data_IF_200585742263
#
_entry.id   IF_200585742263
#
_cell.length_a   1.000
_cell.length_b   1.000
_cell.length_c   1.000
_cell.angle_alpha   90.00
_cell.angle_beta   90.00
_cell.angle_gamma   90.00
#
_symmetry.space_group_name_H-M   'P 1'
#
loop_
_entity.id
_entity.type
_entity.pdbx_description
1 polymer ?
#
# COMPACT_ATOMS: atom_id res chain seq x y z
N UNK A 1 2.22 -10.41 -19.16
CA UNK A 1 3.09 -9.33 -18.76
C UNK A 1 3.15 -8.90 -17.59
N UNK A 2 2.41 -8.32 -16.61
CA UNK A 2 2.16 -7.95 -15.58
C UNK A 2 2.62 -8.80 -14.44
N UNK A 3 1.71 -9.91 -14.69
CA UNK A 3 2.45 -11.41 -13.38
C UNK A 3 3.97 -11.79 -14.07
N UNK A 4 4.64 -11.29 -14.93
CA UNK A 4 5.63 -11.71 -15.37
C UNK A 4 6.75 -10.49 -15.12
N UNK A 5 6.09 -9.56 -15.04
CA UNK A 5 7.01 -7.89 -14.17
C UNK A 5 6.79 -7.61 -12.62
N UNK A 6 6.08 -8.25 -12.02
CA UNK A 6 5.98 -8.88 -10.52
C UNK A 6 6.88 -9.91 -10.17
N UNK A 7 6.95 -11.05 -10.98
CA UNK A 7 7.83 -12.30 -11.23
C UNK A 7 9.15 -11.78 -11.03
N UNK A 8 9.78 -11.27 -12.25
CA UNK A 8 10.57 -10.46 -12.71
C UNK A 8 11.28 -9.43 -11.66
N UNK A 9 10.48 -8.94 -11.07
CA UNK A 9 10.80 -7.93 -9.83
C UNK A 9 11.30 -8.78 -8.68
N UNK A 10 10.27 -9.94 -8.27
CA UNK A 10 10.84 -10.78 -7.05
C UNK A 10 11.85 -11.70 -7.52
N UNK A 11 11.66 -11.93 -8.66
CA UNK A 11 12.95 -12.77 -8.70
C UNK A 11 14.56 -12.32 -9.15
N UNK A 12 14.45 -10.85 -9.59
CA UNK A 12 15.55 -9.58 -9.44
C UNK A 12 15.75 -9.15 -7.99
N UNK A 13 14.46 -9.23 -7.23
CA UNK A 13 15.16 -8.89 -6.05
C UNK A 13 15.45 -9.99 -5.30
N UNK A 14 15.21 -11.00 -5.26
CA UNK A 14 15.60 -12.62 -5.63
C UNK A 14 17.30 -12.69 -5.35
N UNK A 15 17.29 -12.56 -6.64
CA UNK A 15 18.91 -12.76 -7.51
C UNK A 15 19.62 -12.12 -7.22
N UNK A 16 19.22 -10.58 -6.67
CA UNK A 16 20.29 -9.43 -5.96
C UNK A 16 20.07 -9.31 -4.39
N UNK A 17 19.33 -10.14 -3.22
CA UNK A 17 19.48 -10.60 -2.63
C UNK A 17 20.53 -11.82 -2.25
N UNK A 18 20.56 -12.69 -3.38
CA UNK A 18 21.39 -13.84 -3.40
C UNK A 18 23.11 -13.07 -3.64
N UNK A 19 23.00 -12.70 -4.92
CA UNK A 19 24.78 -12.03 -5.49
C UNK A 19 25.01 -11.41 -4.33
N UNK A 20 24.46 -10.86 -3.05
CA UNK A 20 24.82 -9.53 -1.83
C UNK A 20 24.97 -10.97 -0.69
N UNK A 21 24.52 -12.02 -0.55
CA UNK A 21 24.86 -13.67 0.09
C UNK A 21 23.98 -13.84 1.02
N UNK A 22 22.58 -12.80 1.17
CA UNK A 22 21.42 -12.58 1.69
C UNK A 22 20.23 -13.70 1.30
N UNK A 23 19.61 -13.98 2.48
CA UNK A 23 18.30 -14.94 2.27
C UNK A 23 16.79 -13.58 1.93
N UNK A 24 15.98 -14.20 1.69
CA UNK A 24 14.65 -12.76 1.60
C UNK A 24 14.07 -13.43 2.78
N UNK A 25 14.61 -12.77 4.00
CA UNK A 25 14.26 -12.38 5.15
C UNK A 25 14.07 -10.95 5.54
N UNK A 26 13.59 -10.53 6.71
CA UNK A 26 13.24 -9.35 7.24
C UNK A 26 14.65 -8.36 7.44
N UNK A 27 15.54 -9.34 7.91
CA UNK A 27 16.73 -8.63 8.08
C UNK A 27 17.44 -8.10 6.55
N UNK A 28 17.35 -9.03 5.24
CA UNK A 28 17.60 -8.77 4.63
C UNK A 28 17.36 -7.89 3.11
N UNK A 29 15.74 -7.94 3.91
CA UNK A 29 14.70 -6.20 3.42
C UNK A 29 15.50 -5.25 3.88
N UNK A 30 15.73 -5.16 4.88
CA UNK A 30 16.14 -4.28 6.00
C UNK A 30 17.56 -3.95 5.28
N UNK A 31 18.36 -4.94 5.46
CA UNK A 31 20.09 -4.67 5.21
C UNK A 31 20.19 -3.86 3.55
N UNK A 32 19.30 -4.53 2.30
CA UNK A 32 18.47 -3.61 0.81
C UNK A 32 18.72 -2.10 1.14
N UNK A 33 17.62 -1.90 2.03
CA UNK A 33 17.20 -0.57 2.41
C UNK A 33 17.78 0.04 2.94
N UNK A 34 18.93 -0.49 4.02
CA UNK A 34 20.34 0.38 4.53
C UNK A 34 21.16 0.66 3.50
N UNK A 35 21.77 -0.27 2.67
CA UNK A 35 22.99 -0.41 1.66
C UNK A 35 22.53 0.72 0.53
N UNK A 36 21.03 0.73 0.18
CA UNK A 36 20.86 1.81 -0.76
C UNK A 36 20.80 3.17 -0.29
N UNK A 37 21.19 3.32 0.56
CA UNK A 37 20.97 5.09 1.01
C UNK A 37 22.16 5.85 0.36
N UNK A 38 22.54 6.03 -1.10
CA UNK A 38 23.56 6.53 -1.97
C UNK A 38 23.10 6.00 -3.39
N UNK A 39 22.02 5.49 -3.81
CA UNK A 39 22.25 5.03 -5.36
C UNK A 39 20.29 5.76 -5.77
N UNK A 40 20.59 6.95 -7.36
CA UNK A 40 19.62 7.35 -7.30
C UNK A 40 18.50 6.76 -8.67
N UNK A 41 18.78 5.44 -8.25
CA UNK A 41 17.94 4.34 -9.11
C UNK A 41 17.08 3.38 -8.51
N UNK A 42 16.02 3.70 -7.27
CA UNK A 42 15.15 3.35 -6.65
C UNK A 42 14.03 1.66 -7.64
N UNK A 43 14.22 0.79 -7.44
CA UNK A 43 13.29 -0.22 -8.17
C UNK A 43 11.78 0.23 -7.95
N UNK A 44 11.70 0.62 -7.15
CA UNK A 44 10.03 0.99 -6.64
C UNK A 44 9.89 2.69 -7.54
N UNK A 45 10.71 2.75 -8.60
CA UNK A 45 10.48 4.02 -9.47
C UNK A 45 9.51 3.53 -10.70
N UNK A 46 9.37 2.48 -10.94
CA UNK A 46 8.94 1.49 -12.06
C UNK A 46 7.12 1.11 -11.14
N UNK A 47 7.46 0.59 -10.06
CA UNK A 47 6.38 0.41 -8.95
C UNK A 47 5.18 1.63 -8.63
N UNK A 48 5.35 2.82 -8.68
CA UNK A 48 4.77 3.99 -8.93
C UNK A 48 4.18 4.45 -10.08
N UNK A 49 4.46 4.45 -11.06
CA UNK A 49 4.08 4.72 -12.68
C UNK A 49 3.14 3.45 -12.85
N UNK A 50 3.55 2.21 -11.96
CA UNK A 50 2.52 1.16 -12.33
C UNK A 50 1.06 1.23 -11.46
N UNK A 51 0.95 2.08 -10.22
CA UNK A 51 0.12 2.06 -9.32
C UNK A 51 -0.26 3.19 -9.58
N UNK A 52 0.45 4.13 -10.18
CA UNK A 52 -0.49 5.26 -11.15
C UNK A 52 -1.46 5.24 -12.09
N UNK A 53 -0.64 3.98 -13.32
CA UNK A 53 -1.67 4.29 -14.02
C UNK A 53 -2.62 3.20 -13.80
N UNK A 54 -2.52 2.44 -12.95
CA UNK A 54 -3.93 1.42 -12.76
C UNK A 54 -5.01 2.57 -11.72
N UNK A 55 -4.42 3.18 -10.94
CA UNK A 55 -5.09 4.25 -10.22
C UNK A 55 -6.03 5.33 -11.42
N UNK A 56 -5.35 5.78 -12.20
CA UNK A 56 -5.87 6.32 -13.31
C UNK A 56 -6.90 5.78 -14.19
N UNK A 57 -6.77 4.18 -14.38
CA UNK A 57 -7.88 3.09 -15.09
C UNK A 57 -9.24 3.34 -14.24
N UNK A 58 -8.83 3.11 -13.15
CA UNK A 58 -10.08 3.27 -11.88
C UNK A 58 -10.97 4.48 -11.96
N UNK A 59 -9.82 5.53 -11.63
CA UNK A 59 -10.61 6.54 -11.59
C UNK A 59 -11.59 7.23 -12.34
N UNK A 60 -12.50 7.84 -11.35
CA UNK A 60 -14.40 8.20 -12.11
C UNK A 60 -14.67 6.82 -11.29
N UNK A 61 -14.89 6.15 -10.88
CA UNK A 61 -15.31 5.12 -10.42
C UNK A 61 -15.65 3.94 -11.63
N UNK A 62 -14.90 3.92 -12.52
CA UNK A 62 -15.25 2.66 -13.36
C UNK A 62 -14.92 1.83 -13.05
N UNK A 63 -15.79 0.79 -12.86
CA UNK A 63 -16.83 -0.09 -12.58
C UNK A 63 -16.21 -1.27 -13.32
N UNK A 64 -16.09 -1.26 -14.25
CA UNK A 64 -15.15 -2.50 -15.47
C UNK A 64 -13.91 -2.37 -15.51
N UNK A 65 -13.21 -1.34 -15.52
CA UNK A 65 -11.73 -1.21 -14.44
C UNK A 65 -11.79 -1.97 -13.00
N UNK A 66 -12.58 -1.62 -12.11
CA UNK A 66 -12.56 -2.17 -10.92
C UNK A 66 -12.56 -3.41 -10.93
N UNK A 67 -13.50 -4.21 -11.54
CA UNK A 67 -13.79 -5.85 -11.48
C UNK A 67 -12.69 -6.24 -12.54
N UNK A 68 -12.33 -5.45 -13.35
CA UNK A 68 -10.93 -6.29 -14.04
C UNK A 68 -9.77 -6.15 -13.20
N UNK A 69 -9.54 -5.39 -12.50
CA UNK A 69 -8.38 -5.32 -11.97
C UNK A 69 -8.16 -6.44 -10.72
N UNK A 70 -9.48 -7.07 -10.31
CA UNK A 70 -9.39 -7.98 -9.22
C UNK A 70 -9.71 -9.37 -10.06
N UNK A 71 -10.26 -9.59 -11.26
CA UNK A 71 -10.75 -10.62 -11.85
C UNK A 71 -10.70 -10.26 -13.05
N UNK A 72 -9.90 -10.79 -14.31
CA UNK A 72 -10.01 -10.91 -15.81
C UNK A 72 -10.28 -12.30 -16.28
N UNK A 73 -10.90 -13.16 -15.58
CA UNK A 73 -11.21 -14.43 -16.34
C UNK A 73 -11.23 -15.70 -15.73
N UNK A 74 -10.86 -16.37 -16.70
CA UNK A 74 -9.93 -18.14 -16.34
C UNK A 74 -8.29 -18.01 -16.24
N UNK A 75 -7.77 -16.95 -16.14
CA UNK A 75 -6.56 -16.64 -15.75
C UNK A 75 -6.36 -14.99 -15.15
N UNK A 76 -6.86 -15.59 -13.73
CA UNK A 76 -6.78 -14.35 -12.96
C UNK A 76 -5.56 -13.71 -12.22
N UNK A 77 -5.10 -12.60 -11.99
CA UNK A 77 -4.64 -12.21 -11.08
C UNK A 77 -4.92 -10.79 -10.10
N UNK A 78 -5.62 -11.13 -9.18
CA UNK A 78 -5.70 -10.05 -7.81
C UNK A 78 -5.19 -9.08 -7.94
N UNK A 79 -4.90 -7.63 -9.01
CA UNK A 79 -4.25 -6.80 -8.49
C UNK A 79 -4.91 -6.28 -7.66
N UNK A 80 -5.67 -5.89 -6.79
CA UNK A 80 -6.51 -5.34 -6.30
C UNK A 80 -5.70 -5.74 -4.13
N UNK A 81 -5.91 -7.43 -4.15
CA UNK A 81 -5.05 -8.01 -3.00
C UNK A 81 -3.82 -7.55 -3.42
N UNK A 82 -2.82 -8.33 -3.89
CA UNK A 82 -1.55 -7.81 -4.50
C UNK A 82 -1.16 -6.27 -3.81
N UNK A 83 -1.88 -5.25 -4.64
CA UNK A 83 -1.55 -3.51 -3.73
C UNK A 83 -1.80 -3.68 -2.69
N UNK A 84 -2.52 -4.38 -1.48
CA UNK A 84 -2.41 -4.37 -0.55
C UNK A 84 -1.17 -5.03 -0.19
N UNK A 85 -0.87 -6.30 -0.21
CA UNK A 85 0.32 -7.20 0.39
C UNK A 85 1.43 -6.12 0.09
N UNK A 86 1.37 -5.36 -0.92
CA UNK A 86 2.35 -5.09 -1.37
C UNK A 86 2.75 -3.28 -0.64
N UNK A 87 1.23 -2.76 0.07
CA UNK A 87 1.66 -1.80 0.79
C UNK A 87 1.86 -2.19 2.05
N UNK A 88 1.46 -3.09 2.66
CA UNK A 88 1.82 -4.11 3.71
C UNK A 88 3.42 -4.09 4.47
N UNK A 89 3.92 -4.25 2.94
CA UNK A 89 5.27 -4.75 3.05
C UNK A 89 6.05 -3.36 3.03
N UNK A 90 5.28 -2.44 1.83
CA UNK A 90 6.35 -0.75 1.82
C UNK A 90 5.93 -0.54 3.34
N UNK A 91 4.94 -0.31 3.89
CA UNK A 91 4.60 0.61 5.42
C UNK A 91 5.45 0.07 6.51
N UNK A 92 6.01 -0.96 6.58
CA UNK A 92 6.63 -1.59 7.74
C UNK A 92 8.19 -0.48 8.08
N UNK A 93 8.97 0.17 7.35
CA UNK A 93 9.57 1.22 7.28
C UNK A 93 9.42 2.32 6.47
N UNK A 94 8.19 3.03 6.65
CA UNK A 94 7.89 4.37 6.19
C UNK A 94 8.93 5.55 6.42
N UNK A 95 9.64 5.77 5.69
CA UNK A 95 10.85 6.83 6.01
C UNK A 95 10.29 8.10 4.81
N UNK A 96 11.20 9.35 4.58
CA UNK A 96 10.50 10.33 3.52
C UNK A 96 11.36 9.47 1.98
N UNK A 97 11.83 8.71 2.17
CA UNK A 97 12.32 8.15 0.60
C UNK A 97 10.90 7.26 -0.07
N UNK A 98 10.47 6.07 0.89
CA UNK A 98 9.36 5.73 0.71
C UNK A 98 7.87 6.24 0.83
N UNK A 99 7.59 7.28 1.52
CA UNK A 99 6.56 8.09 1.77
C UNK A 99 5.87 8.39 0.54
N UNK A 100 6.42 8.71 -0.46
CA UNK A 100 5.40 9.20 -1.76
C UNK A 100 4.60 7.29 -2.01
N UNK A 101 5.75 6.48 -2.06
CA UNK A 101 5.02 5.39 -2.95
C UNK A 101 4.19 4.63 -1.80
N UNK A 102 4.24 4.75 -0.67
CA UNK A 102 2.90 4.53 0.45
C UNK A 102 2.02 5.36 0.41
N UNK A 103 1.95 6.38 0.27
CA UNK A 103 0.73 7.26 -0.60
C UNK A 103 0.39 6.79 -1.89
N UNK A 104 0.80 6.54 -2.64
CA UNK A 104 0.40 6.28 -4.05
C UNK A 104 -0.14 4.97 -4.32
N UNK A 105 0.34 3.86 -3.39
CA UNK A 105 -0.55 2.97 -3.00
C UNK A 105 -2.02 3.09 -2.60
N UNK A 106 -1.92 3.86 -1.03
CA UNK A 106 -3.05 3.92 -0.61
C UNK A 106 -3.98 5.27 -1.64
N UNK A 107 -3.24 5.55 -2.40
CA UNK A 107 -4.28 6.96 -3.67
C UNK A 107 -4.93 5.43 -4.18
N UNK A 108 -4.25 4.57 -4.76
CA UNK A 108 -4.60 3.40 -5.57
C UNK A 108 -5.65 2.29 -5.20
N UNK A 109 -5.62 2.46 -3.99
CA UNK A 109 -6.52 1.20 -2.94
C UNK A 109 -7.53 2.16 -3.29
N UNK A 110 -7.74 3.58 -2.64
CA UNK A 110 -8.96 4.13 -2.73
C UNK A 110 -9.93 3.81 -4.13
N UNK A 111 -8.99 4.28 -5.13
CA UNK A 111 -9.90 3.98 -6.32
C UNK A 111 -10.31 2.68 -6.66
N UNK A 112 -9.41 1.70 -6.24
CA UNK A 112 -10.18 0.55 -6.38
C UNK A 112 -11.86 0.08 -5.96
N UNK A 113 -11.96 0.31 -4.65
CA UNK A 113 -13.24 0.25 -4.00
C UNK A 113 -14.06 1.55 -3.74
N UNK A 114 -13.82 2.90 -4.43
CA UNK A 114 -14.63 3.87 -4.06
C UNK A 114 -15.87 3.60 -4.78
N UNK A 115 -17.54 4.44 -4.67
CA UNK A 115 -18.42 3.98 -5.06
C UNK A 115 -18.62 2.83 -5.35
N UNK A 116 -19.39 2.09 -4.20
CA UNK A 116 -19.49 0.95 -3.86
C UNK A 116 -18.71 -0.38 -4.64
N UNK A 117 -17.82 -0.60 -4.74
CA UNK A 117 -17.03 -1.90 -5.15
C UNK A 117 -17.19 -2.77 -4.33
N UNK A 118 -18.34 -3.80 -3.58
CA UNK A 118 -18.58 -4.23 -2.56
C UNK A 118 -17.73 -5.65 -2.90
N UNK A 119 -17.48 -6.13 -3.92
CA UNK A 119 -16.32 -7.35 -4.03
C UNK A 119 -14.95 -6.98 -3.63
N UNK A 120 -14.52 -5.99 -4.24
CA UNK A 120 -12.84 -5.40 -3.56
C UNK A 120 -12.95 -5.14 -2.31
N UNK A 121 -14.02 -4.53 -1.73
CA UNK A 121 -14.18 -3.98 0.02
C UNK A 121 -14.00 -5.27 0.60
N UNK A 122 -14.86 -6.12 0.48
CA UNK A 122 -15.07 -7.47 0.75
C UNK A 122 -13.71 -7.91 0.81
N UNK A 123 -12.91 -8.34 -0.31
CA UNK A 123 -11.65 -8.81 -0.53
C UNK A 123 -10.93 -8.39 0.42
N UNK A 124 -10.63 -6.98 0.02
CA UNK A 124 -9.57 -5.61 1.26
C UNK A 124 -9.74 -6.27 2.77
N UNK A 125 -10.70 -6.49 3.28
CA UNK A 125 -10.93 -6.22 4.43
C UNK A 125 -10.45 -7.74 4.81
N UNK A 126 -10.67 -8.65 4.15
CA UNK A 126 -10.08 -10.20 4.91
C UNK A 126 -8.89 -10.13 4.40
N UNK A 127 -8.23 -9.14 4.18
CA UNK A 127 -6.32 -8.99 3.89
C UNK A 127 -6.06 -7.95 5.13
N UNK A 128 -4.09 -8.25 5.60
CA UNK A 128 -3.60 -7.19 6.32
C UNK A 128 -4.32 -5.30 5.98
N UNK A 129 -4.86 -5.13 5.12
CA UNK A 129 -4.63 -3.68 5.13
C UNK A 129 -5.27 -2.97 6.52
N UNK A 130 -6.48 -3.62 6.97
CA UNK A 130 -7.34 -2.58 8.08
C UNK A 130 -5.91 -2.41 8.92
N UNK A 131 -5.20 -3.45 9.35
CA UNK A 131 -3.77 -3.38 10.26
C UNK A 131 -2.79 -1.97 10.07
N UNK A 132 -2.62 -2.75 8.92
CA UNK A 132 -1.47 -1.65 8.28
C UNK A 132 -2.33 -0.20 8.00
N UNK A 133 -3.48 0.10 7.50
CA UNK A 133 -4.42 1.64 8.10
C UNK A 133 -4.33 1.79 9.76
N UNK A 134 -4.19 1.24 10.35
CA UNK A 134 -4.23 1.38 11.51
C UNK A 134 -3.01 1.69 12.12
N UNK A 135 -1.48 0.84 11.73
CA UNK A 135 0.04 1.83 11.79
C UNK A 135 -0.03 2.83 11.18
N UNK A 136 -0.48 3.18 9.80
CA UNK A 136 -0.34 4.20 8.92
C UNK A 136 -0.84 5.84 10.11
N UNK A 137 -2.09 5.40 10.72
CA UNK A 137 -3.24 6.51 11.52
C UNK A 137 -2.30 7.08 13.04
N UNK A 138 -1.72 5.84 13.40
CA UNK A 138 -0.23 6.25 14.66
C UNK A 138 0.90 6.38 14.51
N UNK A 139 1.03 6.96 12.76
CA UNK A 139 2.74 7.53 12.50
C UNK A 139 2.58 8.62 13.53
N UNK A 140 3.74 8.69 14.13
CA UNK A 140 4.13 10.53 14.57
C UNK A 140 5.30 10.86 13.34
N UNK A 141 5.09 12.13 13.35
CA UNK A 141 5.90 13.46 12.72
C UNK A 141 6.90 13.33 13.23
N UNK A 142 7.19 12.92 14.44
CA UNK A 142 8.57 13.14 14.82
C UNK A 142 10.03 12.63 13.86
N UNK A 143 10.73 13.15 13.59
CA UNK A 143 11.69 12.74 12.80
C UNK A 143 12.94 12.32 13.27
N UNK A 144 14.18 11.67 12.78
CA UNK A 144 15.25 11.21 13.52
C UNK A 144 15.84 12.47 13.07
N UNK A 145 16.51 13.24 14.60
CA UNK A 145 17.49 14.59 14.10
C UNK A 145 18.71 14.60 12.66
N UNK A 146 18.46 13.60 12.08
CA UNK A 146 19.39 13.35 11.18
C UNK A 146 18.98 14.03 9.39
N UNK A 147 17.54 14.34 9.75
CA UNK A 147 17.14 15.36 8.38
C UNK A 147 16.88 16.83 8.44
N UNK A 148 17.23 17.57 7.62
CA UNK A 148 17.42 18.78 7.34
C UNK A 148 16.43 19.21 7.02
N UNK A 149 14.93 18.06 7.12
CA UNK A 149 13.64 19.18 6.75
C UNK A 149 12.85 18.28 6.96
N UNK A 150 12.52 18.97 8.27
CA UNK A 150 11.42 18.31 9.71
C UNK A 150 9.95 18.81 8.73
N UNK A 151 9.68 20.17 8.60
CA UNK A 151 8.12 20.75 7.97
C UNK A 151 7.52 19.17 6.63
N UNK A 152 8.74 19.32 5.49
CA UNK A 152 8.34 18.70 4.54
C UNK A 152 7.73 17.28 4.77
N UNK A 153 8.05 16.56 5.72
CA UNK A 153 7.88 15.57 6.32
C UNK A 153 6.56 15.12 7.23
N UNK A 154 6.50 16.08 7.88
CA UNK A 154 5.45 16.43 8.55
C UNK A 154 4.01 16.44 7.85
N UNK A 155 4.57 17.30 6.76
CA UNK A 155 3.12 17.69 5.68
C UNK A 155 2.68 15.98 4.99
N UNK A 156 3.99 15.43 5.01
CA UNK A 156 3.55 13.92 3.85
C UNK A 156 3.22 12.95 4.82
N UNK A 157 3.77 12.87 6.21
CA UNK A 157 2.68 12.09 7.49
C UNK A 157 1.34 12.62 7.64
N UNK A 158 1.05 13.82 7.26
CA UNK A 158 -0.30 14.69 7.22
C UNK A 158 -1.25 14.26 6.11
N UNK A 159 -0.69 14.29 4.88
CA UNK A 159 -1.04 13.56 3.68
C UNK A 159 -1.61 12.54 3.56
N UNK A 160 -0.62 11.08 4.10
CA UNK A 160 -0.50 10.24 4.42
C UNK A 160 -2.33 9.40 5.12
N UNK A 161 -1.89 10.10 6.73
CA UNK A 161 -2.85 9.56 7.64
C UNK A 161 -4.28 10.07 7.03
N UNK A 162 -4.54 11.19 6.24
CA UNK A 162 -5.72 11.95 5.75
C UNK A 162 -6.29 11.02 4.52
N UNK A 163 -5.49 10.37 3.74
CA UNK A 163 -5.51 9.16 2.53
C UNK A 163 -6.00 8.29 3.12
N UNK A 164 -5.66 7.43 4.54
CA UNK A 164 -5.49 6.32 4.99
C UNK A 164 -7.40 6.40 5.62
N UNK A 165 -7.42 7.74 6.25
CA UNK A 165 -8.73 8.01 6.36
C UNK A 165 -9.77 7.67 5.24
N UNK A 166 -9.20 8.40 3.69
CA UNK A 166 -10.51 8.45 3.05
C UNK A 166 -10.49 7.21 2.75
N UNK A 167 -9.57 6.24 2.25
CA UNK A 167 -9.83 4.23 2.15
C UNK A 167 -10.52 4.15 3.43
N UNK A 168 -10.21 3.77 4.63
CA UNK A 168 -11.41 3.36 5.62
C UNK A 168 -12.69 4.08 5.24
N UNK A 169 -13.01 5.16 4.58
CA UNK A 169 -14.58 5.52 4.27
C UNK A 169 -14.61 5.06 3.16
N UNK A 170 -13.87 4.70 2.11
CA UNK A 170 -14.67 4.08 0.78
C UNK A 170 -14.79 2.24 1.21
N UNK A 171 -13.81 2.00 1.73
CA UNK A 171 -14.15 0.79 2.85
C UNK A 171 -15.67 0.35 2.91
N UNK A 172 -15.91 1.55 4.19
CA UNK A 172 -17.06 1.79 4.78
C UNK A 172 -18.26 2.35 3.88
N UNK A 173 -18.27 2.65 2.20
CA UNK A 173 -19.40 3.70 1.63
C UNK A 173 -20.96 2.35 1.68
N UNK A 174 -20.54 1.13 1.83
CA UNK A 174 -21.20 0.01 2.06
C UNK A 174 -22.34 -0.21 3.42
N UNK A 175 -23.61 0.84 3.50
CA UNK A 175 -24.26 0.59 4.89
C UNK A 175 -25.07 -0.81 5.33
N UNK A 176 -25.67 -1.40 4.24
CA UNK A 176 -26.87 -2.76 4.65
C UNK A 176 -26.00 -3.82 4.84
N UNK A 177 -24.52 -3.82 4.65
CA UNK A 177 -24.14 -5.62 5.14
C UNK A 177 -22.96 -4.91 6.36
N UNK A 178 -22.86 -5.55 7.45
CA UNK A 178 -22.08 -5.77 8.45
C UNK A 178 -20.48 -6.22 8.19
N UNK A 179 -20.72 -7.25 7.83
CA UNK A 179 -19.49 -7.64 7.54
C UNK A 179 -18.35 -7.29 7.25
N UNK A 180 -18.03 -5.44 6.27
CA UNK A 180 -16.78 -4.99 6.43
C UNK A 180 -16.41 -4.06 7.28
N UNK A 181 -17.76 -3.46 7.95
CA UNK A 181 -17.91 -2.42 9.27
C UNK A 181 -17.11 -3.50 10.49
N UNK A 182 -17.50 -4.97 10.81
CA UNK A 182 -16.92 -5.91 11.38
C UNK A 182 -15.29 -5.82 11.33
N UNK A 183 -15.05 -6.25 10.80
CA UNK A 183 -13.61 -6.45 10.31
C UNK A 183 -12.63 -4.99 10.22
N UNK A 184 -13.38 -4.27 9.61
CA UNK A 184 -12.48 -2.59 10.17
C UNK A 184 -12.21 -2.40 11.48
N UNK A 185 -13.51 -2.84 12.43
CA UNK A 185 -13.28 -2.24 13.84
C UNK A 185 -12.81 -3.23 14.40
N UNK A 186 -12.39 -4.22 14.37
CA UNK A 186 -11.80 -5.38 14.83
C UNK A 186 -9.85 -5.55 14.56
N UNK A 187 -10.17 -4.61 13.55
CA UNK A 187 -8.54 -4.68 13.52
C UNK A 187 -8.15 -3.49 13.67
N UNK A 188 -9.04 -1.63 13.74
CA UNK A 188 -8.65 -0.61 14.29
C UNK A 188 -8.48 -0.72 15.62
N UNK A 189 -7.41 -0.90 16.08
CA UNK A 189 -8.15 -0.78 17.61
C UNK A 189 -8.92 0.57 18.36
N UNK A 190 -9.73 1.15 18.10
CA UNK A 190 -10.28 2.69 18.39
C UNK A 190 -10.20 3.26 19.45
N UNK A 191 -9.94 2.59 20.80
CA UNK A 191 -9.35 3.05 21.64
C UNK A 191 -8.01 3.62 21.97
N UNK A 192 -7.27 3.03 20.72
CA UNK A 192 -5.49 4.03 20.66
C UNK A 192 -5.72 4.81 19.43
N UNK A 193 -6.74 5.35 19.02
CA UNK A 193 -7.21 6.31 17.49
C UNK A 193 -7.67 7.48 18.65
N UNK A 194 -7.84 7.22 19.49
CA UNK A 194 -8.97 8.21 20.55
C UNK A 194 -7.58 9.60 21.35
N UNK A 195 -6.58 8.76 21.76
CA UNK A 195 -5.77 9.28 22.46
C UNK A 195 -4.45 10.18 21.97
#
# INVERSE_FOLDING_TARGET
ALYTAFHKVGGDMAAECEAHGHVLTVAGVEEIVRADRGCVGFIGAHADKALRFLQLLCEGHNKDMQEYVRWQGKTSTDLVTCTSEFLAAASRHVCPATMALVTQCVDTLIEFVQNPCYANQKGLVDTQLPHVLHNLLQMTSELSPDYDDQSDYAEAVSRLKTKSVTLLLSLLERVDDPFVPQRILNALEIDKLID
#
